data_IF_788800914396
#
_entry.id   IF_788800914396
#
_cell.length_a   1.000
_cell.length_b   1.000
_cell.length_c   1.000
_cell.angle_alpha   90.00
_cell.angle_beta   90.00
_cell.angle_gamma   90.00
#
_symmetry.space_group_name_H-M   'P 1'
#
loop_
_entity.id
_entity.type
_entity.pdbx_description
1 polymer ?
#
# COMPACT_ATOMS: atom_id res chain seq x y z
N UNK A 1 -13.07 1.88 14.20
CA UNK A 1 -12.65 0.75 12.64
C UNK A 1 -11.86 0.14 13.60
N UNK A 2 -11.62 -0.72 12.09
CA UNK A 2 -10.36 -1.60 12.21
C UNK A 2 -9.41 -2.10 11.68
N UNK A 3 -8.63 -2.35 12.38
CA UNK A 3 -7.02 -2.17 11.19
C UNK A 3 -6.88 -3.17 10.33
N UNK A 4 -6.32 -3.16 9.57
CA UNK A 4 -6.50 -3.31 8.03
C UNK A 4 -5.05 -4.83 8.16
N UNK A 5 -5.47 -5.85 8.05
CA UNK A 5 -4.52 -6.72 8.01
C UNK A 5 -3.15 -6.69 6.94
N UNK A 6 -2.22 -7.02 7.75
CA UNK A 6 -1.16 -6.95 6.35
C UNK A 6 -1.66 -7.37 4.52
N UNK A 7 -1.80 -8.46 5.08
CA UNK A 7 -2.38 -9.77 3.90
C UNK A 7 -3.66 -8.95 3.17
N UNK A 8 -4.27 -8.26 3.70
CA UNK A 8 -5.54 -7.73 3.29
C UNK A 8 -4.72 -6.32 2.35
N UNK A 9 -3.67 -5.91 3.11
CA UNK A 9 -3.23 -4.49 2.20
C UNK A 9 -2.50 -4.76 0.96
N UNK A 10 -2.06 -5.82 0.89
CA UNK A 10 -1.02 -6.20 -0.12
C UNK A 10 -2.23 -6.74 -1.67
N UNK A 11 -2.88 -7.74 -1.09
CA UNK A 11 -4.26 -8.30 -1.63
C UNK A 11 -4.89 -7.25 -2.28
N UNK A 12 -4.96 -5.98 -1.44
CA UNK A 12 -5.96 -5.02 -2.06
C UNK A 12 -5.17 -4.25 -2.88
N UNK A 13 -4.23 -3.91 -3.03
CA UNK A 13 -3.31 -3.19 -3.54
C UNK A 13 -3.15 -4.08 -5.22
N UNK A 14 -3.01 -5.47 -4.74
CA UNK A 14 -2.85 -5.82 -6.30
C UNK A 14 -4.65 -5.83 -7.44
N UNK A 15 -5.28 -6.33 -6.58
CA UNK A 15 -6.95 -5.66 -7.04
C UNK A 15 -7.01 -5.03 -7.52
N UNK A 16 -6.53 -3.49 -7.00
CA UNK A 16 -6.75 -1.89 -7.13
C UNK A 16 -6.10 -1.47 -8.46
N UNK A 17 -4.92 -2.24 -8.85
CA UNK A 17 -4.27 -1.70 -9.70
C UNK A 17 -3.71 -2.98 -10.78
N UNK A 18 -4.30 -4.15 -10.85
CA UNK A 18 -4.74 -4.68 -11.68
C UNK A 18 -3.73 -5.49 -11.90
N UNK A 19 -2.38 -5.74 -10.68
CA UNK A 19 -1.22 -6.68 -10.36
C UNK A 19 -1.07 -7.99 -11.39
N UNK A 20 -0.07 -8.36 -12.37
CA UNK A 20 -0.34 -9.80 -13.05
C UNK A 20 1.21 -10.36 -12.60
N UNK A 21 1.37 -11.64 -12.69
CA UNK A 21 2.52 -12.39 -12.84
C UNK A 21 3.33 -12.71 -13.81
N UNK A 22 4.41 -12.50 -13.73
CA UNK A 22 5.52 -12.47 -14.74
C UNK A 22 5.33 -13.91 -15.52
N UNK A 23 5.13 -14.91 -14.46
CA UNK A 23 5.46 -16.84 -14.18
C UNK A 23 3.61 -17.14 -14.84
N UNK A 24 2.59 -16.13 -14.51
CA UNK A 24 1.41 -16.75 -14.05
C UNK A 24 1.24 -17.51 -12.65
N UNK A 25 2.34 -17.98 -11.66
CA UNK A 25 2.03 -18.20 -10.51
C UNK A 25 2.33 -17.66 -9.19
N UNK A 26 1.77 -16.29 -9.60
CA UNK A 26 1.94 -15.55 -8.47
C UNK A 26 2.88 -15.95 -7.32
N UNK A 27 4.05 -15.64 -7.43
CA UNK A 27 5.35 -15.55 -6.67
C UNK A 27 5.07 -14.93 -5.64
N UNK A 28 4.49 -14.82 -4.40
CA UNK A 28 4.64 -13.71 -3.36
C UNK A 28 5.48 -14.28 -2.16
N UNK A 29 6.30 -13.32 -1.65
CA UNK A 29 7.13 -13.53 -0.55
C UNK A 29 6.20 -13.97 0.85
N UNK A 30 6.90 -14.30 1.86
CA UNK A 30 6.33 -14.65 2.80
C UNK A 30 6.63 -13.11 3.81
N UNK A 31 5.28 -12.68 4.42
CA UNK A 31 5.50 -11.75 5.30
C UNK A 31 5.29 -12.11 6.28
N UNK A 32 5.83 -13.37 6.90
CA UNK A 32 5.37 -13.74 8.23
C UNK A 32 6.62 -13.31 9.48
N UNK A 33 7.74 -12.92 8.90
CA UNK A 33 9.14 -12.64 9.73
C UNK A 33 8.60 -11.07 10.68
N UNK A 34 8.70 -11.28 11.56
CA UNK A 34 9.08 -9.90 12.22
C UNK A 34 9.18 -8.50 11.84
N UNK A 35 10.42 -8.71 11.10
CA UNK A 35 10.79 -7.84 10.22
C UNK A 35 10.44 -6.97 8.83
N UNK A 36 9.03 -8.27 8.64
CA UNK A 36 8.61 -7.93 7.44
C UNK A 36 6.77 -7.45 7.83
N UNK A 37 6.12 -8.43 8.15
CA UNK A 37 4.86 -7.74 8.48
C UNK A 37 3.77 -8.94 9.69
N UNK A 38 4.78 -9.63 9.83
CA UNK A 38 4.28 -10.27 10.99
C UNK A 38 2.87 -11.60 10.75
N UNK A 39 2.68 -11.42 9.05
CA UNK A 39 1.51 -12.15 8.91
C UNK A 39 2.04 -12.89 7.77
N UNK A 40 1.59 -14.39 7.42
CA UNK A 40 1.17 -15.10 6.36
C UNK A 40 0.04 -16.11 6.01
N UNK A 41 -0.05 -15.99 5.06
CA UNK A 41 -1.62 -16.47 4.86
C UNK A 41 -1.30 -18.19 5.16
N UNK A 42 -2.14 -18.65 5.13
CA UNK A 42 -2.06 -20.47 6.03
C UNK A 42 -0.84 -20.29 7.03
N UNK A 43 -0.42 -19.23 7.56
CA UNK A 43 0.25 -19.85 8.56
C UNK A 43 0.43 -19.00 9.88
N UNK A 44 -0.93 -19.57 10.08
CA UNK A 44 -1.64 -18.45 11.67
C UNK A 44 -1.34 -19.59 12.73
N UNK A 45 -0.49 -19.08 14.02
CA UNK A 45 -0.04 -20.17 15.00
C UNK A 45 -1.40 -20.64 16.15
N UNK A 46 -2.74 -19.92 15.71
CA UNK A 46 -4.01 -20.72 16.49
C UNK A 46 -4.76 -20.07 15.41
N UNK A 47 -5.76 -20.87 16.00
CA UNK A 47 -7.58 -20.58 15.58
C UNK A 47 -7.71 -18.96 15.19
N UNK A 48 -6.90 -17.88 16.25
CA UNK A 48 -7.40 -16.78 16.46
C UNK A 48 -6.35 -15.79 15.88
N UNK A 49 -5.60 -16.33 14.28
CA UNK A 49 -4.96 -15.69 13.63
C UNK A 49 -3.73 -15.55 14.16
N UNK A 50 -3.23 -14.53 14.04
CA UNK A 50 -1.59 -13.69 14.83
C UNK A 50 -1.54 -12.95 16.13
N UNK A 51 -2.81 -13.37 16.82
CA UNK A 51 -2.82 -12.49 17.80
C UNK A 51 -4.05 -12.79 18.63
N UNK A 52 -4.14 -12.23 20.05
CA UNK A 52 -5.09 -12.43 20.91
C UNK A 52 -6.42 -11.51 20.84
N UNK A 53 -7.71 -12.67 20.96
CA UNK A 53 -8.91 -11.97 20.89
C UNK A 53 -9.26 -10.78 21.75
N UNK A 54 -8.82 -10.76 22.60
CA UNK A 54 -8.76 -9.31 23.94
C UNK A 54 -7.34 -8.64 23.65
N UNK A 55 -6.64 -8.74 23.01
CA UNK A 55 -5.51 -8.09 23.07
C UNK A 55 -6.16 -6.14 22.94
N UNK A 56 -5.22 -5.36 23.74
CA UNK A 56 -5.50 -3.83 23.93
C UNK A 56 -3.85 -3.56 23.55
N UNK A 57 -3.40 -2.44 22.92
CA UNK A 57 -2.34 -1.86 22.81
C UNK A 57 -1.93 -1.39 24.44
N UNK A 58 -0.70 -1.25 24.55
CA UNK A 58 -0.06 -0.78 25.85
C UNK A 58 -0.42 0.54 25.56
N UNK A 59 -0.43 1.29 26.98
CA UNK A 59 -0.87 2.52 27.09
C UNK A 59 -2.04 2.80 26.15
N UNK A 60 -3.27 2.94 25.42
CA UNK A 60 -4.00 3.00 24.96
C UNK A 60 -5.41 3.39 26.13
N UNK A 61 -5.14 4.14 26.75
CA UNK A 61 -6.44 4.89 27.73
C UNK A 61 -7.31 4.93 27.64
N UNK A 62 -7.99 5.44 25.85
CA UNK A 62 -9.37 5.76 25.46
C UNK A 62 -9.87 4.25 25.00
N UNK A 63 -9.33 3.42 24.70
CA UNK A 63 -9.61 1.71 24.14
C UNK A 63 -10.17 1.17 25.89
N UNK A 64 -8.93 1.40 26.62
CA UNK A 64 -9.62 0.58 28.21
C UNK A 64 -10.83 1.26 28.43
N UNK A 65 -10.97 2.86 28.37
CA UNK A 65 -12.18 3.32 29.12
C UNK A 65 -13.04 2.85 28.74
N UNK A 66 -13.00 2.56 27.49
CA UNK A 66 -14.55 2.31 26.60
C UNK A 66 -14.60 0.37 26.09
N UNK A 67 -13.97 0.08 26.86
CA UNK A 67 -13.85 -1.66 27.15
C UNK A 67 -14.04 -2.11 25.55
N UNK A 68 -12.67 -1.12 24.97
CA UNK A 68 -12.73 -1.55 23.52
C UNK A 68 -11.05 -2.38 23.21
N UNK A 69 -11.37 -3.88 22.12
CA UNK A 69 -9.75 -4.40 22.09
C UNK A 69 -9.56 -3.87 20.71
N UNK A 70 -8.34 -4.39 20.30
CA UNK A 70 -7.82 -4.32 19.11
C UNK A 70 -6.99 -4.79 18.82
N UNK A 71 -7.13 -6.19 18.23
CA UNK A 71 -6.33 -7.48 18.18
C UNK A 71 -5.24 -7.03 17.04
N UNK A 72 -5.51 -6.42 15.81
CA UNK A 72 -4.74 -6.38 14.75
C UNK A 72 -3.85 -5.82 15.25
N UNK A 73 -3.47 -4.86 16.36
CA UNK A 73 -2.25 -3.92 16.52
C UNK A 73 -1.57 -4.99 17.64
N UNK A 74 -1.62 -6.14 17.88
CA UNK A 74 -0.35 -6.66 18.19
C UNK A 74 0.08 -7.54 17.67
N UNK A 75 0.76 -7.31 16.35
CA UNK A 75 1.23 -7.24 15.42
C UNK A 75 2.32 -6.30 14.52
N UNK A 76 1.60 -5.19 15.61
CA UNK A 76 2.68 -3.85 15.11
C UNK A 76 3.49 -3.55 15.95
N UNK A 77 4.38 -3.27 15.52
CA UNK A 77 5.59 -2.69 16.87
C UNK A 77 6.63 -1.99 16.17
N UNK A 78 7.97 -1.31 17.02
CA UNK A 78 8.73 -0.48 16.14
C UNK A 78 9.57 -0.91 15.27
N UNK A 79 8.88 -2.23 14.75
CA UNK A 79 9.92 -2.62 13.69
C UNK A 79 9.12 -2.97 12.80
N UNK A 80 7.87 -3.77 12.82
CA UNK A 80 7.03 -4.43 11.62
C UNK A 80 6.44 -2.62 10.84
N UNK A 81 6.26 -1.75 11.70
CA UNK A 81 5.60 -0.02 11.43
C UNK A 81 6.71 0.57 10.48
N UNK A 82 7.63 0.47 10.38
CA UNK A 82 8.60 0.99 8.75
C UNK A 82 8.95 0.04 8.00
N UNK A 83 9.04 -1.65 8.50
CA UNK A 83 9.16 -2.57 7.68
C UNK A 83 7.76 -2.66 6.04
N UNK A 84 6.25 -2.62 7.20
CA UNK A 84 5.58 -2.34 6.24
C UNK A 84 5.83 -0.72 5.36
N UNK A 85 5.96 0.06 5.69
CA UNK A 85 6.10 1.21 4.71
C UNK A 85 7.41 0.90 3.66
N UNK A 86 8.31 0.40 4.09
CA UNK A 86 9.48 -0.15 3.22
C UNK A 86 8.99 -1.28 2.08
N UNK A 87 8.19 -2.29 2.52
CA UNK A 87 7.40 -3.39 1.18
C UNK A 87 6.89 -2.32 0.34
N UNK A 88 6.11 -1.05 1.25
CA UNK A 88 4.87 -0.44 0.12
C UNK A 88 5.85 0.03 -0.71
N UNK A 89 7.02 0.95 -0.21
CA UNK A 89 7.38 1.41 -1.19
C UNK A 89 8.22 0.67 -2.26
N UNK A 90 9.06 -0.54 -1.80
CA UNK A 90 9.24 -1.63 -3.15
C UNK A 90 8.11 -2.22 -3.70
N UNK A 91 7.14 -2.70 -3.34
CA UNK A 91 5.86 -3.07 -4.38
C UNK A 91 5.54 -2.27 -5.23
N UNK A 92 5.37 -0.72 -4.54
CA UNK A 92 4.83 0.02 -5.51
C UNK A 92 5.76 0.54 -6.86
N UNK A 93 7.40 0.58 -6.80
CA UNK A 93 8.27 0.91 -7.11
C UNK A 93 8.54 -0.60 -8.25
N UNK A 94 8.69 -1.43 -8.01
CA UNK A 94 9.24 -2.45 -8.27
C UNK A 94 8.48 -4.31 -9.07
N UNK A 95 7.61 -4.29 -7.66
CA UNK A 95 6.70 -4.90 -7.53
C UNK A 95 6.57 -5.65 -6.02
N UNK A 96 6.36 -7.02 -6.32
CA UNK A 96 6.61 -8.32 -4.76
C UNK A 96 6.89 -9.65 -5.31
N UNK A 97 7.18 -10.44 -4.81
CA UNK A 97 7.35 -12.01 -4.66
C UNK A 97 8.92 -11.90 -5.62
N UNK A 98 9.13 -13.14 -5.16
CA UNK A 98 10.49 -13.22 -5.33
C UNK A 98 10.70 -13.59 -7.25
N UNK A 99 11.68 -13.36 -7.96
CA UNK A 99 11.82 -13.89 -9.23
C UNK A 99 11.93 -15.54 -9.40
N UNK A 100 10.61 -15.50 -10.30
CA UNK A 100 10.39 -17.03 -10.95
C UNK A 100 11.60 -17.36 -11.86
N UNK A 101 11.74 -18.60 -12.32
CA UNK A 101 12.64 -19.44 -13.21
C UNK A 101 12.43 -18.89 -14.25
N UNK A 102 13.36 -17.90 -15.09
CA UNK A 102 13.63 -17.47 -16.24
C UNK A 102 12.69 -15.96 -16.46
N UNK A 103 12.85 -15.09 -15.20
CA UNK A 103 12.72 -13.71 -15.21
C UNK A 103 13.22 -13.12 -13.92
N UNK A 104 13.36 -12.15 -14.33
CA UNK A 104 13.80 -11.05 -12.98
C UNK A 104 13.52 -10.42 -12.70
N UNK A 105 13.86 -9.83 -11.53
CA UNK A 105 13.00 -9.15 -10.57
C UNK A 105 12.03 -9.36 -9.61
N UNK A 106 11.13 -8.78 -9.27
CA UNK A 106 9.63 -9.04 -8.68
C UNK A 106 8.37 -10.27 -9.78
N UNK A 107 8.06 -11.04 -9.21
CA UNK A 107 7.06 -11.36 -10.11
C UNK A 107 5.84 -11.04 -10.62
N UNK A 108 5.46 -10.55 -9.31
CA UNK A 108 3.63 -9.69 -9.16
C UNK A 108 4.33 -8.34 -9.40
N UNK A 109 3.45 -7.69 -10.71
CA UNK A 109 3.89 -6.06 -10.64
C UNK A 109 2.34 -5.49 -11.15
N UNK A 110 2.43 -4.28 -11.19
CA UNK A 110 1.27 -3.53 -11.31
C UNK A 110 2.09 -2.61 -12.12
N UNK A 111 1.29 -2.06 -13.81
CA UNK A 111 1.58 -1.44 -14.59
C UNK A 111 0.89 -0.21 -14.68
N UNK A 112 0.08 0.48 -13.45
CA UNK A 112 -0.49 1.54 -13.99
C UNK A 112 -0.65 2.33 -14.83
N UNK A 113 -1.43 1.38 -15.99
CA UNK A 113 -1.46 2.58 -16.63
C UNK A 113 -2.45 3.40 -16.99
N UNK A 114 -3.73 3.16 -15.90
CA UNK A 114 -4.86 4.38 -15.49
C UNK A 114 -4.91 5.16 -15.26
N UNK A 115 -3.63 4.95 -13.78
CA UNK A 115 -2.95 6.05 -13.30
C UNK A 115 -2.23 6.73 -13.84
N UNK A 116 -1.22 6.30 -14.54
CA UNK A 116 -0.10 7.25 -15.51
C UNK A 116 -0.92 8.14 -16.60
N UNK A 117 -2.06 7.68 -17.05
CA UNK A 117 -2.83 8.55 -18.49
C UNK A 117 -3.60 9.64 -17.47
N UNK A 118 -3.88 9.69 -16.59
CA UNK A 118 -4.16 11.11 -15.45
C UNK A 118 -3.81 11.64 -14.60
N UNK A 119 -2.27 11.56 -14.87
CA UNK A 119 -0.94 11.96 -13.97
C UNK A 119 -0.68 13.69 -13.91
N UNK A 120 -1.07 13.79 -15.41
CA UNK A 120 -0.96 15.65 -15.28
C UNK A 120 -1.94 15.87 -14.26
N UNK A 121 -3.54 15.49 -13.98
CA UNK A 121 -4.15 15.99 -13.13
C UNK A 121 -4.09 15.56 -11.45
N UNK A 122 -3.10 16.01 -10.74
CA UNK A 122 -3.05 15.03 -9.29
C UNK A 122 -4.49 15.11 -8.71
N UNK A 123 -5.23 15.84 -9.19
CA UNK A 123 -6.18 15.81 -8.47
C UNK A 123 -7.61 14.71 -8.87
N UNK A 124 -7.43 14.60 -9.71
CA UNK A 124 -8.01 13.33 -11.06
C UNK A 124 -7.62 11.97 -10.62
N UNK A 125 -6.01 12.26 -9.83
CA UNK A 125 -5.40 10.95 -9.33
C UNK A 125 -5.61 10.39 -8.33
N UNK A 126 -5.80 11.71 -6.84
CA UNK A 126 -6.30 10.92 -5.92
C UNK A 126 -7.62 10.88 -5.90
N UNK A 127 -8.53 11.58 -6.11
CA UNK A 127 -9.83 10.82 -6.50
C UNK A 127 -9.94 9.73 -7.23
N UNK A 128 -9.27 9.00 -8.14
CA UNK A 128 -9.64 7.51 -8.48
C UNK A 128 -8.88 6.59 -7.07
N UNK A 129 -7.65 7.32 -6.57
CA UNK A 129 -6.89 6.19 -5.62
C UNK A 129 -8.00 6.46 -4.56
N UNK A 130 -8.51 7.97 -4.02
CA UNK A 130 -9.89 7.70 -3.23
C UNK A 130 -11.06 6.99 -3.25
N UNK A 131 -11.51 6.18 -4.92
CA UNK A 131 -12.59 5.31 -5.15
C UNK A 131 -11.97 3.81 -5.11
N UNK A 132 -10.63 3.35 -5.39
CA UNK A 132 -9.93 2.39 -5.46
C UNK A 132 -9.73 1.77 -3.42
N UNK A 133 -8.93 2.54 -3.21
CA UNK A 133 -8.26 2.25 -1.93
C UNK A 133 -9.27 2.54 -0.38
N UNK A 134 -9.97 3.55 -0.75
CA UNK A 134 -10.83 3.88 0.37
C UNK A 134 -12.06 4.32 0.13
N UNK A 135 -12.71 3.16 -0.73
CA UNK A 135 -13.98 3.69 -1.11
C UNK A 135 -15.34 5.25 -0.90
N UNK A 136 -14.52 6.26 -1.16
CA UNK A 136 -14.89 7.23 -1.39
C UNK A 136 -14.49 8.18 -0.14
N UNK A 137 -13.75 7.56 1.05
CA UNK A 137 -14.24 8.05 2.71
C UNK A 137 -12.51 8.42 2.75
N UNK A 138 -11.82 8.96 1.66
CA UNK A 138 -10.66 9.72 2.31
C UNK A 138 -10.98 10.98 2.54
N UNK A 139 -10.27 11.60 3.89
CA UNK A 139 -10.34 12.86 4.06
C UNK A 139 -10.01 13.78 3.08
N UNK A 140 -10.37 15.28 3.41
CA UNK A 140 -9.96 16.11 2.47
C UNK A 140 -8.29 16.42 2.89
N UNK A 141 -8.17 16.65 4.23
CA UNK A 141 -7.16 16.82 4.68
C UNK A 141 -5.52 15.68 4.28
N UNK A 142 -6.35 14.61 3.88
CA UNK A 142 -5.32 13.46 3.66
C UNK A 142 -5.17 13.75 2.06
N UNK A 143 -6.64 13.63 1.00
CA UNK A 143 -6.21 13.79 -0.15
C UNK A 143 -5.44 15.72 -0.56
N UNK A 144 -5.94 16.80 0.16
CA UNK A 144 -4.77 17.82 -0.05
C UNK A 144 -3.53 17.59 -0.22
N UNK A 145 -2.96 16.61 1.24
CA UNK A 145 -1.34 16.24 1.43
C UNK A 145 -0.90 15.28 0.06
N UNK A 146 -1.90 14.27 -0.03
CA UNK A 146 -1.38 13.71 -1.60
C UNK A 146 -1.00 14.60 -2.23
N UNK A 147 -2.28 15.35 -3.29
CA UNK A 147 -2.41 16.14 -3.80
C UNK A 147 -0.89 16.91 -3.94
N UNK A 148 -0.60 17.45 -2.79
CA UNK A 148 0.74 18.08 -2.98
C UNK A 148 1.98 17.82 -3.07
N UNK A 149 1.60 16.54 -2.60
CA UNK A 149 3.60 15.61 -2.96
C UNK A 149 3.44 15.11 -4.09
N UNK A 150 1.92 14.42 -4.86
CA UNK A 150 2.46 14.85 -6.55
C UNK A 150 2.47 15.57 -7.48
N UNK A 151 1.72 16.64 -6.58
CA UNK A 151 2.55 17.78 -7.24
C UNK A 151 3.90 19.02 -7.44
N UNK A 152 4.70 18.11 -6.36
CA UNK A 152 6.26 18.38 -5.86
C UNK A 152 7.00 17.83 -6.91
N UNK A 153 6.23 16.82 -7.73
CA UNK A 153 6.77 16.15 -9.00
C UNK A 153 6.66 16.91 -10.00
N UNK A 154 7.57 18.00 -10.63
CA UNK A 154 7.41 18.35 -12.06
C UNK A 154 7.04 17.35 -13.35
N UNK A 155 6.26 17.89 -14.45
CA UNK A 155 6.45 17.24 -15.72
C UNK A 155 6.88 18.14 -16.52
N UNK A 156 7.51 18.06 -17.42
CA UNK A 156 8.68 18.64 -18.15
C UNK A 156 7.46 18.89 -19.33
N UNK A 157 8.00 19.96 -19.39
CA UNK A 157 7.19 20.97 -20.73
C UNK A 157 7.49 19.71 -21.76
N UNK A 158 6.61 19.88 -23.03
CA UNK A 158 6.58 19.07 -24.37
C UNK A 158 7.57 19.90 -25.18
N UNK A 159 8.85 18.59 -25.56
CA UNK A 159 9.78 19.66 -26.07
C UNK A 159 10.01 18.90 -27.69
N UNK A 160 9.02 17.82 -28.06
CA UNK A 160 9.31 17.28 -29.02
C UNK A 160 10.05 15.72 -29.33
N UNK A 161 11.35 16.14 -27.97
CA UNK A 161 12.66 14.86 -27.70
C UNK A 161 12.50 14.32 -26.60
N UNK A 162 11.26 14.46 -25.59
CA UNK A 162 11.29 14.26 -24.22
C UNK A 162 9.98 13.75 -24.04
N UNK A 163 9.99 12.55 -24.25
CA UNK A 163 8.49 12.37 -24.12
C UNK A 163 9.25 11.40 -22.73
N UNK A 164 9.93 10.25 -23.47
CA UNK A 164 10.58 9.26 -22.38
C UNK A 164 10.65 9.83 -20.72
N UNK A 165 11.22 11.23 -20.68
CA UNK A 165 10.76 12.10 -19.36
C UNK A 165 9.86 12.38 -18.95
N UNK A 166 9.24 12.96 -19.95
CA UNK A 166 7.60 12.72 -19.23
C UNK A 166 7.05 11.90 -18.88
N UNK A 167 7.24 10.37 -19.55
CA UNK A 167 6.31 9.37 -19.07
C UNK A 167 6.75 9.01 -18.04
N UNK A 168 8.52 9.34 -17.48
CA UNK A 168 8.84 8.76 -16.15
C UNK A 168 8.40 9.57 -15.09
N UNK A 169 8.10 11.05 -15.16
CA UNK A 169 7.73 11.89 -14.49
C UNK A 169 5.82 11.63 -14.10
N UNK A 170 5.40 11.46 -14.90
CA UNK A 170 3.77 10.46 -14.83
C UNK A 170 3.99 9.38 -13.66
N UNK A 171 4.67 8.14 -14.06
CA UNK A 171 4.91 7.32 -13.73
C UNK A 171 5.27 7.44 -12.14
N UNK A 172 6.21 8.01 -11.52
CA UNK A 172 6.54 8.93 -10.34
C UNK A 172 5.77 9.46 -9.80
N UNK A 173 4.77 10.38 -10.46
CA UNK A 173 3.71 10.94 -9.94
C UNK A 173 2.71 9.71 -8.88
N UNK A 174 2.45 8.63 -10.56
CA UNK A 174 1.09 7.68 -9.88
C UNK A 174 2.06 7.28 -8.52
N UNK A 175 3.01 6.71 -8.86
CA UNK A 175 3.70 5.69 -7.51
C UNK A 175 3.76 6.72 -6.39
N UNK A 176 4.18 7.46 -6.33
CA UNK A 176 4.00 9.15 -5.15
C UNK A 176 2.56 8.80 -4.58
N UNK A 177 1.35 8.81 -5.37
CA UNK A 177 0.17 8.73 -4.59
C UNK A 177 -0.30 7.76 -4.11
N UNK A 178 -0.06 6.56 -4.75
CA UNK A 178 -0.35 5.03 -4.22
C UNK A 178 0.54 5.00 -2.99
N UNK A 179 1.96 5.25 -2.90
CA UNK A 179 3.04 5.03 -1.60
C UNK A 179 2.19 6.04 -0.79
N UNK A 180 1.91 6.97 -0.73
CA UNK A 180 1.52 8.13 0.17
C UNK A 180 0.11 7.51 0.49
N UNK A 181 -1.00 7.05 -0.09
CA UNK A 181 -1.90 6.61 0.06
C UNK A 181 -2.07 5.26 1.14
N UNK A 182 -1.28 4.61 0.86
CA UNK A 182 -1.67 3.11 1.09
C UNK A 182 -0.57 3.15 2.79
N UNK A 183 0.01 4.09 2.71
CA UNK A 183 1.28 4.21 4.41
C UNK A 183 0.40 5.32 5.03
N UNK A 184 -1.29 6.09 4.63
CA UNK A 184 -1.79 6.57 5.17
C UNK A 184 -2.33 6.06 6.41
N UNK A 185 -2.73 6.81 7.62
CA UNK A 185 -3.20 5.99 9.06
C UNK A 185 -5.12 5.78 8.50
N UNK A 186 -5.08 6.54 7.84
CA UNK A 186 -6.90 6.02 6.92
C UNK A 186 -6.94 4.83 5.82
N UNK A 187 -5.84 4.74 5.56
CA UNK A 187 -5.71 3.19 4.83
C UNK A 187 -5.49 2.48 5.41
N UNK A 188 -4.59 2.55 6.62
CA UNK A 188 -4.39 1.09 7.36
C UNK A 188 -5.63 0.98 8.71
N UNK A 189 -6.44 2.00 8.77
CA UNK A 189 -8.05 1.88 9.55
C UNK A 189 -8.61 1.82 8.44
N UNK A 190 -9.66 0.42 8.37
CA UNK A 190 -11.16 0.57 8.20
C UNK A 190 -12.38 0.85 8.97
N UNK A 191 -13.05 1.71 8.08
CA UNK A 191 -13.98 2.81 9.03
C UNK A 191 -15.46 1.86 8.50
#
# INVERSE_FOLDING_TARGET
GKFREPVIRITNWARAFGATSQSGKYVFVSTASNIDLSQAPLTSPSVFNFWRPGYTPPNSTQLGQHNLVAPEFQIIDEVTAPAYVNLIQETVQNGIGWAAEGFTGHDVRAAYSAEIAIADNASALVDRLNRLLFYGQMSTTLRDRIIAGVNAVPIPAVTGSNQAAIDSAKLTRARTAIFFAMISPEYLVQR
#
